data_IF_107287277060
#
_entry.id   IF_107287277060
#
_cell.length_a   1.000
_cell.length_b   1.000
_cell.length_c   1.000
_cell.angle_alpha   90.00
_cell.angle_beta   90.00
_cell.angle_gamma   90.00
#
_symmetry.space_group_name_H-M   'P 1'
#
loop_
_entity.id
_entity.type
_entity.pdbx_description
1 polymer ?
#
# COMPACT_ATOMS: atom_id res chain seq x y z
N UNK A 1 22.18 28.12 -26.87
CA UNK A 1 22.25 28.06 -28.14
C UNK A 1 23.83 27.21 -28.90
N UNK A 2 24.60 27.79 -28.68
CA UNK A 2 25.74 26.69 -29.05
C UNK A 2 25.78 25.32 -29.24
N UNK A 3 25.26 24.29 -27.62
CA UNK A 3 25.24 23.28 -27.88
C UNK A 3 24.81 22.55 -28.74
N UNK A 4 23.12 23.39 -29.53
CA UNK A 4 21.71 22.88 -30.17
C UNK A 4 22.31 23.19 -31.55
N UNK A 5 23.41 24.09 -31.77
CA UNK A 5 24.08 24.69 -33.07
C UNK A 5 25.31 23.30 -33.54
N UNK A 6 26.44 23.28 -31.98
CA UNK A 6 26.89 21.96 -32.47
C UNK A 6 26.32 20.61 -32.70
N UNK A 7 25.17 20.30 -32.17
CA UNK A 7 24.58 19.09 -31.96
C UNK A 7 24.14 19.42 -33.32
N UNK A 8 23.41 19.86 -34.29
CA UNK A 8 22.81 20.16 -35.06
C UNK A 8 24.05 19.82 -36.45
N UNK A 9 25.18 20.70 -36.32
CA UNK A 9 26.09 20.14 -37.07
C UNK A 9 27.04 18.94 -36.83
N UNK A 10 26.55 18.30 -36.04
CA UNK A 10 27.33 16.99 -35.90
C UNK A 10 26.28 16.24 -36.41
N UNK A 11 24.81 16.27 -36.55
CA UNK A 11 24.08 14.74 -37.02
C UNK A 11 23.98 15.38 -38.29
N UNK A 12 24.40 16.49 -39.18
CA UNK A 12 24.10 16.78 -40.31
C UNK A 12 25.14 16.43 -41.26
N UNK A 13 26.85 16.50 -40.42
CA UNK A 13 27.96 15.67 -40.76
C UNK A 13 27.50 14.22 -40.70
N UNK A 14 26.99 13.58 -39.96
CA UNK A 14 27.08 11.88 -39.48
C UNK A 14 25.98 11.27 -40.67
N UNK A 15 25.26 12.15 -41.30
CA UNK A 15 24.12 11.84 -42.53
C UNK A 15 25.02 12.03 -43.38
N UNK A 16 25.66 12.62 -44.08
CA UNK A 16 26.39 13.48 -45.08
C UNK A 16 27.78 12.48 -45.18
N UNK A 17 28.27 12.38 -44.11
CA UNK A 17 29.54 11.03 -44.54
C UNK A 17 29.35 9.71 -44.11
N UNK A 18 27.39 9.12 -44.20
CA UNK A 18 27.00 8.32 -44.57
C UNK A 18 27.18 7.20 -45.75
N UNK A 19 28.09 6.21 -45.84
CA UNK A 19 28.17 5.28 -46.89
C UNK A 19 27.66 4.05 -47.11
N UNK A 20 26.96 4.15 -48.17
CA UNK A 20 26.41 2.46 -47.80
C UNK A 20 26.87 1.24 -46.99
N UNK A 21 28.44 1.66 -46.94
CA UNK A 21 28.80 0.15 -45.56
C UNK A 21 28.80 0.70 -44.73
N UNK A 22 28.52 1.77 -43.85
CA UNK A 22 28.29 2.55 -42.83
C UNK A 22 26.37 2.12 -42.55
N UNK A 23 26.14 2.46 -43.40
CA UNK A 23 24.31 2.13 -43.05
C UNK A 23 23.89 0.49 -42.93
N UNK A 24 24.57 -0.35 -43.90
CA UNK A 24 24.48 -2.04 -43.87
C UNK A 24 25.09 -2.58 -42.03
N UNK A 25 26.43 -1.90 -42.03
CA UNK A 25 26.68 -1.82 -40.50
C UNK A 25 25.94 -1.33 -39.46
N UNK A 26 25.08 -1.01 -39.26
CA UNK A 26 24.41 0.27 -38.61
C UNK A 26 23.18 -0.59 -38.67
N UNK A 27 22.25 -1.34 -39.63
CA UNK A 27 21.27 -2.26 -39.70
C UNK A 27 21.36 -3.29 -39.55
N UNK A 28 22.31 -4.40 -39.73
CA UNK A 28 23.71 -5.32 -38.70
C UNK A 28 23.24 -4.77 -37.28
N UNK A 29 23.99 -4.31 -36.72
CA UNK A 29 24.03 -4.02 -35.51
C UNK A 29 22.15 -3.74 -34.89
N UNK A 30 21.67 -2.78 -35.24
CA UNK A 30 20.38 -2.50 -34.72
C UNK A 30 19.31 -3.85 -35.33
N UNK A 31 19.36 -4.80 -36.40
CA UNK A 31 18.91 -6.05 -36.33
C UNK A 31 19.05 -7.00 -35.58
N UNK A 32 20.88 -7.08 -35.56
CA UNK A 32 21.23 -7.94 -34.14
C UNK A 32 20.66 -8.03 -32.89
N UNK A 33 20.80 -6.82 -32.38
CA UNK A 33 20.38 -6.22 -31.01
C UNK A 33 18.69 -6.56 -30.90
N UNK A 34 17.84 -6.21 -32.03
CA UNK A 34 16.72 -6.44 -31.58
C UNK A 34 16.31 -7.26 -31.77
N UNK A 35 16.56 -8.67 -32.41
CA UNK A 35 16.92 -10.18 -33.00
C UNK A 35 17.19 -10.82 -31.28
N UNK A 36 17.92 -10.20 -31.04
CA UNK A 36 18.77 -10.63 -29.70
C UNK A 36 17.86 -10.63 -28.11
N UNK A 37 17.52 -9.29 -28.06
CA UNK A 37 16.57 -8.54 -26.80
C UNK A 37 15.90 -9.86 -26.49
N UNK A 38 14.79 -10.13 -27.17
CA UNK A 38 13.55 -10.80 -26.74
C UNK A 38 14.26 -12.12 -25.92
N UNK A 39 15.70 -12.91 -26.63
CA UNK A 39 15.74 -13.69 -26.40
C UNK A 39 16.29 -13.87 -24.74
N UNK A 40 17.20 -12.65 -24.48
CA UNK A 40 17.94 -12.15 -23.33
C UNK A 40 16.99 -12.20 -22.14
N UNK A 41 15.95 -11.64 -22.87
CA UNK A 41 14.91 -11.07 -21.60
C UNK A 41 14.07 -12.83 -21.26
N UNK A 42 13.97 -13.29 -22.15
CA UNK A 42 12.98 -14.64 -21.96
C UNK A 42 14.44 -15.40 -20.91
N UNK A 43 15.49 -15.54 -21.04
CA UNK A 43 16.75 -16.18 -19.85
C UNK A 43 16.75 -15.51 -18.70
N UNK A 44 16.97 -14.07 -18.80
CA UNK A 44 16.78 -13.23 -17.43
C UNK A 44 15.41 -13.07 -16.65
N UNK A 45 14.07 -13.33 -17.44
CA UNK A 45 12.82 -12.90 -16.80
C UNK A 45 12.80 -14.80 -15.78
N UNK A 46 12.96 -15.36 -16.16
CA UNK A 46 13.33 -16.59 -15.44
C UNK A 46 13.88 -16.35 -14.02
N UNK A 47 14.81 -15.77 -13.98
CA UNK A 47 15.65 -15.30 -12.82
C UNK A 47 14.91 -14.45 -11.72
N UNK A 48 14.45 -13.53 -12.41
CA UNK A 48 14.05 -12.24 -11.99
C UNK A 48 12.81 -12.81 -11.11
N UNK A 49 11.76 -13.56 -12.20
CA UNK A 49 10.79 -14.33 -11.31
C UNK A 49 11.00 -14.83 -10.54
N UNK A 50 11.66 -16.26 -10.07
CA UNK A 50 12.04 -16.61 -9.09
C UNK A 50 12.87 -16.05 -7.62
N UNK A 51 13.45 -14.72 -8.49
CA UNK A 51 13.85 -14.14 -7.11
C UNK A 51 12.65 -12.97 -6.23
N UNK A 52 11.80 -12.95 -7.06
CA UNK A 52 10.13 -12.34 -6.66
C UNK A 52 9.61 -12.90 -6.04
N UNK A 53 9.65 -14.24 -6.53
CA UNK A 53 8.71 -15.27 -5.65
C UNK A 53 9.26 -15.59 -4.05
N UNK A 54 10.95 -16.03 -4.43
CA UNK A 54 11.61 -16.02 -3.05
C UNK A 54 11.12 -14.75 -2.01
N UNK A 55 11.69 -13.83 -2.45
CA UNK A 55 11.29 -12.02 -1.50
C UNK A 55 9.91 -12.00 -1.47
N UNK A 56 8.91 -12.53 -2.12
CA UNK A 56 7.62 -12.43 -1.73
C UNK A 56 7.34 -13.03 -1.04
N UNK A 57 8.12 -14.83 -0.91
CA UNK A 57 7.93 -15.89 0.20
C UNK A 57 8.48 -15.40 1.51
N UNK A 58 9.66 -14.97 1.91
CA UNK A 58 10.45 -14.25 2.52
C UNK A 58 9.74 -13.23 3.39
N UNK A 59 9.20 -12.01 2.81
CA UNK A 59 8.31 -11.06 3.18
C UNK A 59 6.90 -11.72 3.25
N UNK A 60 5.75 -12.09 3.47
CA UNK A 60 4.75 -13.08 3.69
C UNK A 60 5.35 -14.28 4.98
N UNK A 61 6.80 -14.83 4.89
CA UNK A 61 6.64 -15.35 6.37
C UNK A 61 7.83 -14.17 7.28
N UNK A 62 7.80 -13.13 7.26
CA UNK A 62 8.55 -12.30 7.81
C UNK A 62 6.95 -11.15 8.34
N UNK A 63 5.95 -10.80 7.39
CA UNK A 63 4.66 -10.25 7.11
C UNK A 63 4.09 -11.24 8.38
N UNK A 64 3.95 -11.05 9.89
CA UNK A 64 2.59 -11.75 10.72
C UNK A 64 0.86 -11.04 9.79
N UNK A 65 0.88 -11.95 9.45
CA UNK A 65 -0.64 -11.59 8.63
C UNK A 65 -1.28 -11.28 9.46
N UNK A 66 -1.95 -9.87 8.98
CA UNK A 66 -2.70 -8.69 10.16
C UNK A 66 -4.41 -9.53 10.63
N UNK A 67 -4.37 -10.40 10.48
CA UNK A 67 -5.31 -11.37 11.01
C UNK A 67 -4.55 -12.90 12.13
N UNK A 68 -3.75 -13.25 11.68
CA UNK A 68 -2.55 -13.99 12.31
C UNK A 68 -2.71 -14.03 14.04
N UNK A 69 -2.51 -12.60 14.69
CA UNK A 69 -2.78 -11.80 15.93
C UNK A 69 -3.97 -11.78 16.66
N UNK A 70 -5.13 -12.18 15.73
CA UNK A 70 -6.55 -11.86 15.94
C UNK A 70 -7.29 -13.28 16.39
N UNK A 71 -7.61 -12.96 17.93
CA UNK A 71 -7.99 -14.88 19.02
C UNK A 71 -6.52 -15.35 19.86
N UNK A 72 -5.04 -15.14 19.64
CA UNK A 72 -4.11 -15.29 20.15
C UNK A 72 -3.97 -15.14 21.28
N UNK A 73 -4.01 -13.52 21.20
CA UNK A 73 -3.70 -12.34 22.41
C UNK A 73 -5.39 -12.59 23.23
N UNK A 74 -4.99 -13.26 24.44
CA UNK A 74 -6.16 -13.16 25.51
C UNK A 74 -5.98 -11.97 26.08
N UNK A 75 -6.32 -11.23 25.96
CA UNK A 75 -5.97 -9.68 26.39
C UNK A 75 -6.81 -9.91 27.79
N UNK A 76 -5.78 -9.52 28.51
CA UNK A 76 -6.46 -9.99 30.03
C UNK A 76 -7.05 -8.01 29.87
N UNK A 77 -8.55 -8.04 30.88
CA UNK A 77 -9.09 -6.97 30.86
C UNK A 77 -8.32 -5.87 32.11
N UNK A 78 -7.55 -6.23 32.41
CA UNK A 78 -6.81 -5.29 33.47
C UNK A 78 -5.15 -5.14 33.46
N UNK A 79 -5.10 -4.70 32.24
CA UNK A 79 -3.87 -4.29 31.72
C UNK A 79 -3.56 -2.60 31.45
N UNK A 80 -3.97 -2.28 32.22
CA UNK A 80 -3.79 -0.45 31.93
C UNK A 80 -3.59 -0.09 33.22
N UNK A 81 -2.37 -0.86 34.12
CA UNK A 81 -2.06 -0.49 35.23
C UNK A 81 -0.31 -0.59 34.86
N UNK A 82 0.57 0.18 34.97
CA UNK A 82 1.84 0.30 35.06
C UNK A 82 2.79 -0.29 33.86
N UNK A 83 3.36 0.30 33.30
CA UNK A 83 4.73 -0.22 33.66
C UNK A 83 5.64 -1.28 32.77
N UNK A 84 5.29 -1.85 31.56
CA UNK A 84 5.98 -3.17 31.19
C UNK A 84 7.23 -2.50 29.93
N UNK A 85 8.28 -2.37 30.68
CA UNK A 85 9.44 -2.23 29.67
C UNK A 85 9.47 -3.34 28.75
N UNK A 86 8.72 -3.39 27.45
CA UNK A 86 8.99 -4.13 26.06
C UNK A 86 9.30 -3.61 24.95
N UNK A 87 10.39 -3.22 25.03
CA UNK A 87 11.13 -3.33 23.38
C UNK A 87 10.95 -2.17 22.39
N UNK A 88 10.93 -0.82 23.19
CA UNK A 88 9.76 0.52 21.94
C UNK A 88 11.56 0.26 20.82
N UNK A 89 11.49 -0.53 20.15
CA UNK A 89 12.51 -0.20 19.25
C UNK A 89 11.45 0.30 18.03
N UNK A 90 10.88 1.19 18.08
CA UNK A 90 10.11 1.94 16.59
C UNK A 90 9.44 2.90 17.49
N UNK A 91 10.22 4.02 17.03
CA UNK A 91 9.49 5.51 16.54
C UNK A 91 8.48 5.91 17.23
N UNK A 92 7.70 6.75 18.23
CA UNK A 92 6.82 7.60 19.26
C UNK A 92 5.65 8.48 18.28
N UNK A 93 6.01 8.51 17.16
CA UNK A 93 5.15 9.41 16.11
C UNK A 93 4.10 8.26 15.58
N UNK A 94 3.39 9.18 16.09
CA UNK A 94 1.57 8.29 16.06
C UNK A 94 1.11 8.18 17.23
N UNK A 95 1.36 7.56 18.47
CA UNK A 95 0.62 6.96 19.36
C UNK A 95 -0.42 7.87 19.52
N UNK A 96 -0.33 8.96 18.99
CA UNK A 96 -0.84 10.35 20.12
C UNK A 96 -2.16 10.52 18.73
N UNK A 97 -1.79 10.51 17.71
CA UNK A 97 -2.75 10.36 16.74
C UNK A 97 -3.61 9.06 16.60
N UNK A 98 -3.19 7.80 17.25
CA UNK A 98 -3.62 6.83 16.88
C UNK A 98 -5.10 6.46 18.46
N UNK A 99 -4.52 7.32 19.71
CA UNK A 99 -5.60 7.19 20.23
C UNK A 99 -6.91 8.06 20.44
N UNK A 100 -6.07 9.67 19.49
CA UNK A 100 -7.51 9.91 19.16
C UNK A 100 -8.21 9.46 18.23
N UNK A 101 -7.54 9.01 17.16
CA UNK A 101 -8.85 7.95 16.34
C UNK A 101 -9.70 6.93 16.80
N UNK A 102 -8.97 6.30 17.66
CA UNK A 102 -9.76 5.06 17.89
C UNK A 102 -10.85 6.03 19.35
N UNK A 103 -10.51 7.23 20.15
CA UNK A 103 -11.65 7.92 20.89
C UNK A 103 -12.51 8.77 20.10
N UNK A 104 -12.26 9.25 18.72
CA UNK A 104 -13.22 9.71 18.09
C UNK A 104 -14.23 8.11 17.49
N UNK A 105 -13.50 7.37 17.36
CA UNK A 105 -14.59 5.96 16.59
C UNK A 105 -15.60 5.65 17.66
N UNK A 106 -14.63 5.52 19.29
CA UNK A 106 -16.05 5.54 20.30
C UNK A 106 -16.93 6.38 20.76
N UNK A 107 -16.74 7.30 20.73
CA UNK A 107 -17.53 8.29 20.82
C UNK A 107 -18.79 8.64 20.04
N UNK A 108 -18.22 8.01 18.78
CA UNK A 108 -19.68 7.60 17.25
C UNK A 108 -20.16 6.59 17.25
N UNK A 109 -19.90 5.17 17.93
CA UNK A 109 -20.53 4.49 18.43
C UNK A 109 -21.56 4.56 19.84
N UNK A 110 -20.70 4.88 20.89
CA UNK A 110 -21.39 5.27 21.53
C UNK A 110 -23.04 6.10 21.63
N UNK A 111 -22.69 7.53 20.41
CA UNK A 111 -23.64 8.06 20.22
C UNK A 111 -24.86 7.42 19.40
N UNK A 112 -24.29 6.54 18.43
CA UNK A 112 -25.31 5.54 17.70
C UNK A 112 -26.17 4.54 18.69
N UNK A 113 -25.35 3.90 19.75
CA UNK A 113 -26.01 3.23 20.69
C UNK A 113 -27.33 4.48 21.48
N UNK A 114 -26.48 5.29 21.96
CA UNK A 114 -27.65 5.93 22.68
C UNK A 114 -28.81 6.59 21.59
N UNK A 115 -29.08 7.00 20.18
CA UNK A 115 -29.88 7.33 19.55
C UNK A 115 -30.60 6.14 19.44
N UNK A 116 -30.46 4.69 19.33
CA UNK A 116 -30.72 3.41 19.16
C UNK A 116 -31.79 3.32 20.48
N UNK A 117 -31.33 3.23 21.57
CA UNK A 117 -31.92 3.53 23.13
C UNK A 117 -33.12 4.11 23.21
N UNK A 118 -32.88 5.60 22.91
CA UNK A 118 -33.64 6.92 22.84
C UNK A 118 -35.07 6.46 21.97
N UNK A 119 -34.49 5.75 20.40
CA UNK A 119 -35.49 5.31 19.96
C UNK A 119 -36.50 4.00 20.49
N UNK A 120 -35.33 3.20 21.21
CA UNK A 120 -36.55 1.59 21.74
C UNK A 120 -37.07 2.32 22.98
N UNK A 121 -36.99 3.67 23.84
CA UNK A 121 -37.48 4.32 24.84
C UNK A 121 -38.67 5.20 24.29
N UNK A 122 -38.28 5.61 23.39
CA UNK A 122 -39.72 6.59 22.53
C UNK A 122 -41.17 5.61 22.20
N UNK A 123 -40.51 4.45 21.81
CA UNK A 123 -41.39 3.26 21.01
C UNK A 123 -42.24 2.43 22.54
N UNK A 124 -41.29 2.21 23.36
CA UNK A 124 -41.70 1.48 24.81
C UNK A 124 -43.14 2.62 25.46
N UNK A 125 -42.95 3.93 25.48
CA UNK A 125 -43.56 5.04 26.01
C UNK A 125 -44.74 5.31 24.94
N UNK A 126 -44.72 5.23 23.44
CA UNK A 126 -46.21 5.23 23.10
C UNK A 126 -47.14 4.17 23.46
N UNK A 127 -46.61 2.94 23.82
CA UNK A 127 -47.40 1.92 23.67
C UNK A 127 -48.30 1.95 25.18
N UNK A 128 -47.21 2.60 26.21
CA UNK A 128 -47.88 3.19 27.30
C UNK A 128 -49.06 3.80 28.07
N UNK A 129 -48.67 5.19 26.44
CA UNK A 129 -49.93 6.11 26.16
C UNK A 129 -51.30 5.63 26.07
N UNK A 130 -51.22 4.58 25.10
CA UNK A 130 -53.10 4.10 24.64
C UNK A 130 -53.82 3.30 25.93
N UNK A 131 -52.88 3.22 27.27
CA UNK A 131 -53.68 2.60 28.24
C UNK A 131 -53.73 3.64 29.63
N UNK A 132 -53.56 4.79 29.41
CA UNK A 132 -54.22 6.10 30.10
C UNK A 132 -55.10 6.70 30.01
N UNK A 133 -56.26 6.44 28.87
CA UNK A 133 -57.58 6.86 28.94
C UNK A 133 -58.09 6.96 30.49
N UNK A 134 -58.21 8.10 31.17
CA UNK A 134 -58.66 7.90 32.65
C UNK A 134 -60.45 8.15 32.82
N UNK A 135 -61.18 7.19 32.77
CA UNK A 135 -62.24 7.34 33.34
C UNK A 135 -62.02 6.92 34.56
#
# INVERSE_FOLDING_TARGET
>A
MDILNRSAANLRSTFTELTYEKFIRIVIVVGAYALLRPYLLKITGRSQMAQHTEANEEAAKAEISPNSLRGQVDIPEDSDDEGVEGAATGADWGKKARRRQREVLKMMMDAEEERLAQEQEDEEDKDIEEFLIKE
#
